data_IF_074020121002
#
_entry.id   IF_074020121002
#
_cell.length_a   1.000
_cell.length_b   1.000
_cell.length_c   1.000
_cell.angle_alpha   90.00
_cell.angle_beta   90.00
_cell.angle_gamma   90.00
#
_symmetry.space_group_name_H-M   'P 1'
#
loop_
_entity.id
_entity.type
_entity.pdbx_description
1 polymer ?
#
# COMPACT_ATOMS: atom_id res chain seq x y z
N UNK A 1 -26.21 53.78 -27.08
CA UNK A 1 -26.45 53.35 -25.75
C UNK A 1 -25.48 52.03 -25.70
N UNK A 2 -24.73 52.26 -24.63
CA UNK A 2 -23.70 50.65 -25.05
C UNK A 2 -24.54 49.63 -23.88
N UNK A 3 -24.92 48.81 -24.66
CA UNK A 3 -25.42 47.81 -23.82
C UNK A 3 -24.45 46.36 -22.78
N UNK A 4 -24.28 47.35 -21.41
CA UNK A 4 -23.58 47.19 -19.99
C UNK A 4 -23.80 45.24 -19.94
N UNK A 5 -23.39 44.74 -20.43
CA UNK A 5 -23.59 43.03 -19.87
C UNK A 5 -22.41 42.40 -19.81
N UNK A 6 -21.60 43.36 -19.61
CA UNK A 6 -19.60 43.05 -19.08
C UNK A 6 -19.36 43.79 -18.01
N UNK A 7 -19.61 43.85 -17.11
CA UNK A 7 -18.51 44.20 -15.98
C UNK A 7 -17.44 43.72 -16.05
N UNK A 8 -16.55 44.54 -17.10
CA UNK A 8 -15.09 43.57 -17.35
C UNK A 8 -14.33 43.20 -15.94
N UNK A 9 -14.39 43.80 -14.84
CA UNK A 9 -14.08 43.25 -13.82
C UNK A 9 -14.64 42.24 -12.87
N UNK A 10 -16.00 42.32 -12.71
CA UNK A 10 -16.73 41.22 -11.97
C UNK A 10 -16.64 40.17 -12.49
N UNK A 11 -16.76 40.12 -14.02
CA UNK A 11 -17.03 38.49 -14.37
C UNK A 11 -15.18 38.05 -14.81
N UNK A 12 -13.97 38.47 -14.53
CA UNK A 12 -12.64 37.83 -14.23
C UNK A 12 -13.06 37.18 -12.82
N UNK A 13 -13.32 37.97 -11.85
CA UNK A 13 -13.51 37.63 -10.29
C UNK A 13 -14.58 35.87 -10.41
N UNK A 14 -15.70 36.31 -10.94
CA UNK A 14 -16.33 34.86 -10.58
C UNK A 14 -15.57 33.68 -11.68
N UNK A 15 -15.28 33.86 -12.56
CA UNK A 15 -14.46 32.63 -13.28
C UNK A 15 -13.31 32.51 -12.50
N UNK A 16 -12.39 32.98 -12.05
CA UNK A 16 -11.35 32.72 -11.06
C UNK A 16 -12.05 31.97 -10.00
N UNK A 17 -13.32 32.39 -9.55
CA UNK A 17 -13.70 31.63 -8.12
C UNK A 17 -14.04 30.34 -8.27
N UNK A 18 -14.94 30.33 -9.54
CA UNK A 18 -15.15 28.90 -10.41
C UNK A 18 -14.27 28.28 -10.85
N UNK A 19 -12.82 28.57 -10.90
CA UNK A 19 -11.82 27.88 -11.77
C UNK A 19 -11.15 27.41 -10.51
N UNK A 20 -10.80 28.12 -9.39
CA UNK A 20 -10.37 27.69 -7.50
C UNK A 20 -11.04 26.67 -7.03
N UNK A 21 -12.53 26.68 -7.34
CA UNK A 21 -12.97 25.50 -6.65
C UNK A 21 -13.30 24.38 -8.06
N UNK A 22 -13.22 24.41 -8.72
CA UNK A 22 -12.99 23.25 -9.72
C UNK A 22 -11.43 22.55 -9.63
N UNK A 23 -10.32 23.30 -9.44
CA UNK A 23 -9.51 22.65 -9.06
C UNK A 23 -9.42 21.95 -7.79
N UNK A 24 -9.81 22.72 -6.73
CA UNK A 24 -10.00 22.20 -5.26
C UNK A 24 -10.55 20.91 -5.02
N UNK A 25 -11.49 20.36 -5.97
CA UNK A 25 -12.38 19.30 -6.22
C UNK A 25 -11.78 18.22 -7.02
N UNK A 26 -10.63 18.29 -7.80
CA UNK A 26 -10.23 18.00 -8.73
C UNK A 26 -9.00 17.30 -7.57
N UNK A 27 -8.57 18.03 -6.64
CA UNK A 27 -7.72 17.71 -6.20
C UNK A 27 -8.23 16.61 -5.05
N UNK A 28 -9.03 17.07 -4.17
CA UNK A 28 -9.98 16.03 -2.92
C UNK A 28 -9.80 14.88 -4.07
N UNK A 29 -10.43 15.04 -4.83
CA UNK A 29 -10.71 13.50 -5.78
C UNK A 29 -9.16 13.00 -6.08
N UNK A 30 -8.47 13.47 -6.55
CA UNK A 30 -6.97 12.60 -6.55
C UNK A 30 -6.44 12.35 -5.29
N UNK A 31 -6.92 12.99 -3.70
CA UNK A 31 -6.30 12.75 -2.79
C UNK A 31 -7.35 10.91 -2.18
N UNK A 32 -8.23 11.50 -2.25
CA UNK A 32 -9.34 10.25 -2.17
C UNK A 32 -8.91 9.03 -2.90
N UNK A 33 -8.41 8.97 -4.03
CA UNK A 33 -7.54 8.13 -4.76
C UNK A 33 -6.80 7.62 -4.60
N UNK A 34 -5.71 8.28 -4.38
CA UNK A 34 -4.64 7.96 -3.36
C UNK A 34 -4.51 7.54 -2.10
N UNK A 35 -5.60 8.20 -1.21
CA UNK A 35 -5.90 6.93 0.47
C UNK A 35 -6.24 5.70 0.22
N UNK A 36 -7.06 5.03 -1.13
CA UNK A 36 -7.50 4.30 -1.42
C UNK A 36 -6.71 2.99 -2.22
N UNK A 37 -5.58 3.44 -2.57
CA UNK A 37 -4.88 3.06 -3.47
C UNK A 37 -3.75 2.67 -2.25
N UNK A 38 -3.38 3.85 -1.24
CA UNK A 38 -2.51 2.89 -0.33
C UNK A 38 -3.49 1.98 0.68
N UNK A 39 -4.74 1.95 0.81
CA UNK A 39 -5.22 0.90 0.81
C UNK A 39 -5.34 -0.39 0.49
N UNK A 40 -5.38 -0.40 -0.34
CA UNK A 40 -5.27 -1.81 -1.43
C UNK A 40 -3.89 -2.15 -1.28
N UNK A 41 -2.88 -1.18 -1.13
CA UNK A 41 -1.03 -1.46 -1.14
C UNK A 41 -1.07 -2.26 0.12
N UNK A 42 -1.26 -2.09 1.27
CA UNK A 42 -1.33 -2.42 2.56
C UNK A 42 -2.02 -3.50 2.75
N UNK A 43 -3.28 -3.98 2.17
CA UNK A 43 -3.65 -5.36 2.22
C UNK A 43 -3.29 -6.26 1.53
N UNK A 44 -2.52 -5.61 0.09
CA UNK A 44 -2.37 -6.96 -0.46
C UNK A 44 -0.72 -7.42 0.32
N UNK A 45 0.37 -6.00 0.81
CA UNK A 45 1.34 -6.49 2.16
C UNK A 45 0.73 -7.61 2.75
N UNK A 46 -0.35 -7.18 3.58
CA UNK A 46 -0.57 -8.13 4.58
C UNK A 46 -0.96 -9.54 3.99
N UNK A 47 -1.69 -9.91 3.40
CA UNK A 47 -1.81 -11.10 2.46
C UNK A 47 -0.86 -11.62 1.84
N UNK A 48 0.22 -10.86 1.26
CA UNK A 48 1.74 -11.42 1.40
C UNK A 48 2.57 -12.06 2.15
N UNK A 49 2.19 -11.58 3.32
CA UNK A 49 2.79 -11.57 4.97
C UNK A 49 2.10 -13.18 5.32
N UNK A 50 0.85 -13.03 5.23
CA UNK A 50 0.11 -14.47 5.75
C UNK A 50 0.13 -15.50 5.05
N UNK A 51 0.74 -15.54 3.45
CA UNK A 51 0.93 -16.11 2.86
C UNK A 51 2.28 -17.06 2.95
N UNK A 52 3.20 -15.81 3.11
CA UNK A 52 4.55 -16.30 3.55
C UNK A 52 4.58 -16.60 4.40
N UNK A 53 4.38 -16.36 5.57
CA UNK A 53 4.16 -17.47 7.19
C UNK A 53 3.62 -18.91 7.17
N UNK A 54 2.03 -18.78 6.40
CA UNK A 54 1.94 -20.25 5.71
C UNK A 54 2.96 -21.03 5.53
N UNK A 55 3.71 -20.61 4.35
CA UNK A 55 4.88 -21.61 3.54
C UNK A 55 6.13 -21.63 4.58
N UNK A 56 6.33 -20.46 5.81
CA UNK A 56 7.27 -21.06 6.98
C UNK A 56 7.07 -22.21 7.82
N UNK A 57 5.39 -22.07 7.90
CA UNK A 57 5.02 -23.07 9.00
C UNK A 57 4.51 -24.13 8.49
N UNK A 58 4.47 -24.73 7.12
CA UNK A 58 4.73 -25.57 6.32
C UNK A 58 5.67 -26.12 6.37
N UNK A 59 7.29 -25.39 6.34
CA UNK A 59 8.63 -26.08 5.98
C UNK A 59 8.93 -26.68 7.14
N UNK A 60 8.86 -25.69 7.98
CA UNK A 60 8.75 -25.81 9.73
C UNK A 60 8.06 -28.01 10.03
N UNK A 61 7.29 -27.80 9.92
CA UNK A 61 6.38 -28.91 10.47
C UNK A 61 7.30 -30.11 9.28
N UNK A 62 7.41 -29.71 7.94
CA UNK A 62 7.93 -30.51 7.62
C UNK A 62 9.45 -31.20 7.63
N UNK A 63 10.29 -30.45 8.19
CA UNK A 63 11.82 -30.30 8.74
C UNK A 63 11.34 -31.20 10.14
N UNK A 64 10.89 -30.88 10.38
CA UNK A 64 10.18 -31.85 12.01
C UNK A 64 10.24 -33.10 12.33
N UNK A 65 9.10 -33.31 10.88
CA UNK A 65 8.83 -34.70 10.66
C UNK A 65 10.08 -35.12 9.65
N UNK A 66 10.87 -35.23 9.08
CA UNK A 66 12.04 -35.09 8.50
C UNK A 66 12.76 -35.69 9.86
N UNK A 67 13.38 -34.52 10.18
CA UNK A 67 13.77 -35.15 11.59
C UNK A 67 13.53 -36.44 13.00
N UNK A 68 12.32 -36.30 12.62
CA UNK A 68 11.39 -37.65 13.43
C UNK A 68 11.46 -39.21 12.84
N UNK A 69 11.11 -38.78 11.37
CA UNK A 69 11.96 -39.84 10.35
C UNK A 69 13.40 -40.74 10.64
N UNK A 70 14.50 -39.59 10.67
CA UNK A 70 15.53 -39.74 10.42
C UNK A 70 15.80 -40.60 11.49
N UNK A 71 15.69 -39.79 13.08
CA UNK A 71 15.75 -40.71 13.94
C UNK A 71 14.76 -41.98 14.22
N UNK A 72 13.65 -42.36 13.30
CA UNK A 72 12.73 -43.79 13.82
C UNK A 72 13.80 -44.53 12.67
N UNK A 73 14.57 -43.79 11.23
CA UNK A 73 15.48 -44.65 10.21
C UNK A 73 16.74 -45.52 11.40
N UNK A 74 17.09 -44.38 11.93
CA UNK A 74 18.95 -44.80 13.08
C UNK A 74 18.20 -45.82 13.92
N UNK A 75 17.47 -45.64 14.43
CA UNK A 75 16.37 -47.01 15.26
C UNK A 75 16.50 -48.25 14.45
N UNK A 76 15.64 -48.04 13.43
CA UNK A 76 14.83 -49.61 12.53
C UNK A 76 15.31 -49.24 10.98
N UNK A 77 16.22 -49.33 10.56
CA UNK A 77 16.43 -48.78 9.03
C UNK A 77 15.68 -49.82 8.50
N UNK A 78 14.37 -48.89 7.21
CA UNK A 78 14.01 -49.84 6.51
C UNK A 78 14.31 -48.76 5.14
N UNK A 79 13.78 -49.74 3.58
CA UNK A 79 13.62 -49.16 2.62
C UNK A 79 12.67 -47.96 2.68
N UNK A 80 11.27 -48.32 3.13
CA UNK A 80 10.37 -47.70 2.95
C UNK A 80 10.50 -46.69 3.72
N UNK A 81 11.27 -46.33 5.00
CA UNK A 81 11.48 -45.08 5.46
C UNK A 81 12.61 -44.00 4.81
N UNK A 82 13.60 -44.82 4.30
CA UNK A 82 14.36 -44.19 3.14
C UNK A 82 13.87 -43.90 1.94
N UNK A 83 12.57 -44.01 1.55
CA UNK A 83 12.32 -43.23 0.54
C UNK A 83 11.24 -42.16 0.59
N UNK A 84 10.54 -42.27 2.08
CA UNK A 84 10.02 -41.18 2.70
C UNK A 84 10.77 -39.97 2.88
N UNK A 85 11.60 -40.52 3.67
CA UNK A 85 12.81 -39.09 3.97
C UNK A 85 13.27 -38.68 2.37
N UNK A 86 13.68 -39.43 1.75
CA UNK A 86 13.94 -38.78 0.25
C UNK A 86 12.97 -37.69 -0.19
N UNK A 87 12.01 -38.28 -0.15
CA UNK A 87 10.73 -37.71 -0.91
C UNK A 87 10.96 -36.63 -0.37
N UNK A 88 10.32 -36.37 1.01
CA UNK A 88 10.36 -35.37 2.07
C UNK A 88 11.87 -34.07 1.74
N UNK A 89 12.66 -34.83 1.74
CA UNK A 89 14.05 -33.79 1.63
C UNK A 89 13.87 -33.31 -0.28
N UNK A 90 13.04 -33.52 -0.94
CA UNK A 90 13.29 -33.25 -2.40
C UNK A 90 11.96 -32.09 -1.98
N UNK A 91 10.83 -32.18 -1.49
CA UNK A 91 10.20 -31.12 -1.17
C UNK A 91 10.54 -30.21 -0.16
N UNK A 92 11.17 -30.11 0.47
CA UNK A 92 11.90 -29.33 1.56
C UNK A 92 13.06 -28.31 0.69
N UNK A 93 14.22 -28.93 -0.42
CA UNK A 93 14.56 -28.66 -1.42
C UNK A 93 13.91 -28.01 -1.94
N UNK A 94 13.25 -28.18 -2.48
CA UNK A 94 12.30 -27.01 -3.85
C UNK A 94 11.37 -26.16 -3.40
N UNK A 95 11.21 -26.12 -2.05
CA UNK A 95 11.02 -24.93 -1.27
C UNK A 95 11.84 -24.04 -0.98
N UNK A 96 12.42 -24.43 -0.51
CA UNK A 96 13.86 -23.85 -0.02
C UNK A 96 14.22 -22.70 -1.58
N UNK A 97 14.72 -23.85 -2.73
CA UNK A 97 15.45 -23.40 -3.60
C UNK A 97 14.15 -21.88 -4.03
N UNK A 98 12.50 -22.46 -4.56
CA UNK A 98 11.51 -21.58 -4.69
C UNK A 98 11.80 -20.21 -3.75
N UNK A 99 11.80 -20.06 -2.66
CA UNK A 99 12.32 -18.90 -1.38
C UNK A 99 13.23 -18.27 -1.88
N UNK A 100 14.42 -19.41 -2.42
CA UNK A 100 15.67 -18.34 -2.76
C UNK A 100 15.39 -17.81 -3.75
N UNK A 101 14.86 -18.19 -4.99
CA UNK A 101 14.58 -17.07 -6.08
C UNK A 101 14.08 -16.17 -6.22
N UNK A 102 12.47 -16.49 -5.53
CA UNK A 102 11.63 -15.75 -5.25
C UNK A 102 11.35 -14.07 -4.97
N UNK A 103 12.59 -14.79 -3.39
CA UNK A 103 13.25 -13.29 -2.55
C UNK A 103 11.49 -12.71 -1.75
N UNK A 104 10.37 -13.43 -1.29
CA UNK A 104 9.22 -13.04 -1.26
C UNK A 104 10.12 -11.71 -0.05
N UNK A 105 10.26 -12.10 1.42
CA UNK A 105 10.71 -11.37 2.06
C UNK A 105 11.29 -10.11 1.77
N UNK A 106 11.82 -9.69 0.02
CA UNK A 106 12.60 -8.82 0.29
C UNK A 106 11.44 -7.82 -0.75
N UNK A 107 10.33 -8.49 -1.61
CA UNK A 107 9.64 -8.08 -2.32
C UNK A 107 8.45 -7.67 -1.18
N UNK A 108 8.05 -7.94 -0.02
CA UNK A 108 7.33 -7.62 1.17
C UNK A 108 7.97 -5.97 1.61
N UNK A 109 9.70 -6.65 1.87
CA UNK A 109 10.16 -5.03 2.50
C UNK A 109 10.50 -4.06 1.27
N UNK A 110 10.47 -4.33 0.49
CA UNK A 110 10.43 -3.09 -0.57
C UNK A 110 9.00 -2.73 -0.96
N UNK A 111 8.05 -3.30 -0.68
CA UNK A 111 6.62 -3.00 -0.95
C UNK A 111 6.12 -1.83 0.38
N UNK A 112 6.75 -2.41 1.58
CA UNK A 112 6.33 -1.58 2.79
C UNK A 112 6.81 -0.39 3.09
N UNK A 113 8.47 -0.41 2.38
CA UNK A 113 9.23 1.11 2.87
C UNK A 113 8.83 1.80 1.19
N UNK A 114 8.09 1.43 0.31
CA UNK A 114 7.35 2.49 -0.97
C UNK A 114 5.94 2.75 0.16
N UNK A 115 5.13 1.48 0.50
CA UNK A 115 4.34 2.59 1.34
C UNK A 115 3.67 3.11 2.16
N UNK A 116 5.24 3.37 3.17
CA UNK A 116 5.48 4.50 4.03
C UNK A 116 5.80 5.66 3.79
N UNK A 117 6.74 5.31 2.15
CA UNK A 117 7.07 6.76 1.60
C UNK A 117 5.90 7.11 1.11
N UNK A 118 4.82 6.53 0.48
CA UNK A 118 3.79 7.43 -0.02
C UNK A 118 2.83 7.59 0.65
N UNK A 119 2.18 7.10 2.02
CA UNK A 119 1.94 7.90 3.25
C UNK A 119 2.32 8.69 3.37
N UNK A 120 3.65 8.70 3.34
CA UNK A 120 4.38 10.38 4.26
C UNK A 120 3.91 11.29 3.22
N UNK A 121 4.27 10.92 1.85
CA UNK A 121 3.89 12.28 0.76
C UNK A 121 2.53 12.22 0.69
N UNK A 122 1.33 11.54 1.03
CA UNK A 122 0.40 11.44 1.00
C UNK A 122 -0.19 12.66 1.63
N UNK A 123 0.33 12.27 3.35
CA UNK A 123 0.24 13.20 4.72
C UNK A 123 0.35 14.68 4.33
N UNK A 124 1.94 14.71 3.50
CA UNK A 124 2.06 16.05 3.39
C UNK A 124 1.55 17.01 2.45
N UNK A 125 0.95 16.36 1.52
CA UNK A 125 0.06 16.69 0.04
C UNK A 125 -1.07 16.96 0.70
N UNK A 126 -1.94 16.49 1.77
CA UNK A 126 -3.19 16.67 2.66
C UNK A 126 -3.04 18.05 3.56
N UNK A 127 -1.65 18.12 3.98
CA UNK A 127 -1.54 19.28 5.00
C UNK A 127 -1.45 20.81 4.39
N UNK A 128 -0.58 20.41 2.64
CA UNK A 128 -0.38 21.75 2.35
C UNK A 128 -1.99 22.25 1.49
N UNK A 129 -3.21 21.42 1.43
CA UNK A 129 -4.05 21.53 0.74
C UNK A 129 -5.01 22.66 2.26
N UNK A 130 -4.80 21.93 2.81
CA UNK A 130 -5.45 22.36 4.50
C UNK A 130 -4.65 23.97 4.83
N UNK A 131 -3.46 24.18 4.35
CA UNK A 131 -2.58 25.60 4.66
C UNK A 131 -3.37 26.19 3.82
N UNK A 132 -3.78 25.98 2.76
CA UNK A 132 -3.91 27.12 1.44
C UNK A 132 -5.33 27.64 1.93
N UNK A 133 -6.06 26.62 2.07
CA UNK A 133 -7.05 27.07 2.51
C UNK A 133 -7.64 28.04 3.86
N UNK A 134 -6.61 28.01 4.80
CA UNK A 134 -6.82 29.14 5.60
C UNK A 134 -5.77 30.29 4.81
N UNK A 135 -4.89 30.13 4.04
CA UNK A 135 -4.63 32.15 3.18
C UNK A 135 -5.52 32.22 2.31
N UNK A 136 -6.64 31.64 1.87
CA UNK A 136 -7.82 32.07 0.31
C UNK A 136 -8.84 31.98 1.14
N UNK A 137 -9.69 32.20 2.27
CA UNK A 137 -10.67 33.02 2.88
C UNK A 137 -10.49 34.64 2.21
N UNK A 138 -11.03 35.54 1.90
CA UNK A 138 -11.17 36.63 1.99
C UNK A 138 -12.16 37.13 2.79
N UNK A 139 -12.27 37.37 4.33
CA UNK A 139 -12.46 38.02 5.26
C UNK A 139 -13.29 39.14 4.48
N UNK A 140 -14.61 39.19 3.96
CA UNK A 140 -15.61 40.18 3.59
C UNK A 140 -15.53 41.08 5.18
N UNK A 141 -14.79 42.42 4.63
CA UNK A 141 -15.21 43.00 5.62
C UNK A 141 -17.27 43.40 5.82
N UNK A 142 -17.70 42.61 6.96
CA UNK A 142 -18.86 43.12 7.25
C UNK A 142 -19.16 44.81 7.19
N UNK A 143 -19.49 45.01 6.22
CA UNK A 143 -20.01 46.56 5.67
C UNK A 143 -21.09 46.92 6.76
N UNK A 144 -21.14 47.33 7.89
CA UNK A 144 -22.12 47.39 8.80
C UNK A 144 -22.07 48.96 8.15
N UNK A 145 -23.15 49.52 7.75
CA UNK A 145 -23.82 51.24 8.26
C UNK A 145 -25.12 51.18 7.47
N UNK A 146 -25.83 51.96 8.11
CA UNK A 146 -26.21 52.39 9.60
C UNK A 146 -27.58 52.13 10.01
#
# INVERSE_FOLDING_TARGET
MGNAFFDKEAGFSTYKVILQENEHLLRMRRLGQAEEALQRMEQDINVRKEELNKVYTFVENKQANYEQLAKQYEMAPSKALAKQMTELKQILEMVYEKLRQTQPEKVIADLSSKYEEFKTELAQKKALINTQENLDIPTHPKNGMP
#
